data_IF_373606968395
#
_entry.id   IF_373606968395
#
_cell.length_a   1.000
_cell.length_b   1.000
_cell.length_c   1.000
_cell.angle_alpha   90.00
_cell.angle_beta   90.00
_cell.angle_gamma   90.00
#
_symmetry.space_group_name_H-M   'P 1'
#
loop_
_entity.id
_entity.type
_entity.pdbx_description
1 polymer ?
#
# COMPACT_ATOMS: atom_id res chain seq x y z
N UNK A 1 15.23 -12.76 -12.76
CA UNK A 1 15.75 -13.96 -13.27
C UNK A 1 17.50 -13.44 -13.17
N UNK A 2 17.69 -12.24 -13.88
CA UNK A 2 19.31 -11.98 -14.08
C UNK A 2 20.29 -12.07 -13.00
N UNK A 3 19.95 -11.79 -11.20
CA UNK A 3 20.35 -12.25 -10.34
C UNK A 3 20.96 -13.81 -10.02
N UNK A 4 20.12 -14.23 -10.59
CA UNK A 4 20.51 -16.06 -10.14
C UNK A 4 21.13 -16.52 -11.60
N UNK A 5 21.50 -16.09 -12.37
CA UNK A 5 22.67 -16.79 -13.16
C UNK A 5 23.67 -16.51 -12.78
N UNK A 6 24.13 -15.33 -12.46
CA UNK A 6 25.73 -14.73 -11.47
C UNK A 6 25.95 -15.81 -10.23
N UNK A 7 24.48 -16.38 -10.09
CA UNK A 7 24.93 -17.57 -8.92
C UNK A 7 25.82 -18.48 -9.14
N UNK A 8 25.61 -18.86 -10.22
CA UNK A 8 26.07 -20.41 -10.82
C UNK A 8 24.70 -21.30 -10.25
N UNK A 9 23.32 -21.07 -10.06
CA UNK A 9 22.57 -21.81 -10.11
C UNK A 9 21.60 -22.49 -11.18
N UNK A 10 22.32 -22.94 -11.66
CA UNK A 10 21.40 -23.78 -12.64
C UNK A 10 20.91 -25.11 -12.06
N UNK A 11 19.67 -25.30 -11.48
CA UNK A 11 19.12 -26.13 -11.12
C UNK A 11 18.03 -25.74 -9.86
N UNK A 12 17.06 -25.57 -10.44
CA UNK A 12 15.63 -25.80 -9.48
C UNK A 12 14.48 -24.55 -9.50
N UNK A 13 13.79 -24.64 -9.53
CA UNK A 13 12.61 -23.63 -9.90
C UNK A 13 12.90 -22.62 -7.85
N UNK A 14 13.12 -21.79 -7.91
CA UNK A 14 13.76 -20.74 -7.05
C UNK A 14 11.85 -20.01 -6.67
N UNK A 15 11.45 -20.70 -5.47
CA UNK A 15 9.75 -20.31 -4.83
C UNK A 15 10.09 -18.68 -5.01
N UNK A 16 10.05 -17.42 -5.86
CA UNK A 16 10.40 -16.38 -5.69
C UNK A 16 8.86 -15.75 -4.30
N UNK A 17 7.95 -16.13 -4.57
CA UNK A 17 6.70 -16.17 -3.79
C UNK A 17 7.10 -16.34 -2.39
N UNK A 18 8.51 -16.84 -2.13
CA UNK A 18 8.98 -17.09 -0.58
C UNK A 18 9.41 -16.01 -0.10
N UNK A 19 8.79 -15.20 1.48
CA UNK A 19 9.29 -14.51 1.89
C UNK A 19 10.91 -14.39 2.55
N UNK A 20 11.09 -15.86 2.85
CA UNK A 20 12.85 -16.66 2.84
C UNK A 20 13.47 -16.32 2.11
N UNK A 21 13.06 -16.12 0.23
CA UNK A 21 14.15 -16.06 -0.66
C UNK A 21 14.20 -14.32 -0.69
N UNK A 22 12.87 -13.88 -0.88
CA UNK A 22 13.70 -12.52 -0.80
C UNK A 22 14.22 -11.49 0.68
N UNK A 23 14.33 -12.34 2.17
CA UNK A 23 15.49 -12.35 2.91
C UNK A 23 17.01 -12.80 2.58
N UNK A 24 16.79 -13.81 1.90
CA UNK A 24 18.19 -14.50 1.29
C UNK A 24 18.66 -13.14 0.43
N UNK A 25 17.97 -12.71 -0.52
CA UNK A 25 18.47 -12.14 -1.80
C UNK A 25 18.59 -10.46 -1.54
N UNK A 26 17.93 -10.18 -0.30
CA UNK A 26 18.57 -8.91 0.20
C UNK A 26 19.76 -8.88 0.76
N UNK A 27 19.69 -9.83 1.93
CA UNK A 27 21.04 -9.98 2.58
C UNK A 27 22.10 -10.51 1.32
N UNK A 28 21.96 -11.20 0.60
CA UNK A 28 22.85 -11.46 -0.16
C UNK A 28 23.37 -9.75 -1.15
N UNK A 29 22.42 -9.02 -1.09
CA UNK A 29 22.39 -7.72 -2.04
C UNK A 29 23.09 -6.91 -1.38
N UNK A 30 23.05 -6.88 0.41
CA UNK A 30 23.88 -5.97 0.93
C UNK A 30 25.17 -6.76 1.63
N UNK A 31 25.75 -7.36 1.10
CA UNK A 31 26.84 -8.16 1.65
C UNK A 31 27.79 -7.77 0.58
N UNK A 32 27.23 -8.14 -1.02
CA UNK A 32 28.22 -7.76 -1.89
C UNK A 32 28.16 -6.23 -2.42
N UNK A 33 27.25 -5.64 -1.95
CA UNK A 33 26.78 -4.00 -2.20
C UNK A 33 27.12 -3.36 -1.08
N UNK A 34 27.88 -3.13 -0.39
CA UNK A 34 27.63 -2.10 0.84
C UNK A 34 27.51 -0.66 0.44
N UNK A 35 26.23 -0.32 1.29
CA UNK A 35 25.47 0.59 1.24
C UNK A 35 25.12 1.44 2.25
N UNK A 36 25.21 3.05 2.89
CA UNK A 36 24.42 3.69 3.69
C UNK A 36 22.68 3.53 3.49
N UNK A 37 22.27 3.74 2.73
CA UNK A 37 20.96 3.57 2.29
C UNK A 37 20.61 2.33 1.38
N UNK A 38 19.67 1.36 1.54
CA UNK A 38 18.71 0.67 0.53
C UNK A 38 17.64 1.14 0.03
N UNK A 39 17.31 0.82 -1.12
CA UNK A 39 15.97 0.80 -1.95
C UNK A 39 15.93 -0.86 -2.46
N UNK A 40 14.52 -0.85 -1.76
CA UNK A 40 13.91 -2.15 -2.86
C UNK A 40 12.48 -1.70 -3.31
N UNK A 41 12.74 -2.53 -4.43
CA UNK A 41 11.43 -2.31 -5.38
C UNK A 41 11.15 -3.88 -5.83
N UNK A 42 9.55 -4.24 -5.45
CA UNK A 42 9.26 -5.22 -5.78
C UNK A 42 8.17 -5.03 -6.66
N UNK A 43 8.57 -5.63 -8.05
CA UNK A 43 7.62 -5.91 -8.99
C UNK A 43 6.76 -6.98 -9.23
N UNK A 44 5.50 -7.17 -9.00
CA UNK A 44 4.80 -8.05 -9.08
C UNK A 44 3.26 -7.90 -9.10
N UNK A 45 2.08 -9.09 -9.48
CA UNK A 45 0.80 -8.76 -8.86
C UNK A 45 0.44 -8.84 -6.98
N UNK A 46 -0.22 -7.87 -7.10
CA UNK A 46 -0.91 -7.11 -5.85
C UNK A 46 -2.09 -7.28 -5.69
N UNK A 47 -2.61 -7.21 -4.04
CA UNK A 47 -4.08 -7.72 -3.93
C UNK A 47 -4.31 -6.87 -2.46
N UNK A 48 -3.50 -5.74 -2.18
CA UNK A 48 -3.36 -4.87 -1.08
C UNK A 48 -3.29 -6.16 0.10
N UNK A 49 -4.27 -6.39 0.65
CA UNK A 49 -4.16 -7.39 2.12
C UNK A 49 -4.98 -8.51 1.87
N UNK A 50 -6.02 -8.39 1.30
CA UNK A 50 -6.31 -9.61 0.72
C UNK A 50 -5.60 -10.62 -0.19
N UNK A 51 -5.59 -12.28 -0.34
CA UNK A 51 -5.01 -12.93 -0.89
C UNK A 51 -5.39 -12.77 -2.77
N UNK A 52 -4.60 -12.95 -3.18
CA UNK A 52 -4.35 -13.31 -4.84
C UNK A 52 -5.10 -14.07 -5.24
N UNK A 53 -4.68 -15.26 -4.78
CA UNK A 53 -5.88 -16.58 -4.93
C UNK A 53 -6.63 -17.34 -3.76
N UNK A 54 -7.83 -17.53 -3.74
CA UNK A 54 -8.78 -17.63 -2.79
C UNK A 54 -8.29 -19.37 -2.34
N UNK A 55 -7.95 -19.87 -3.00
CA UNK A 55 -7.27 -21.67 -2.79
C UNK A 55 -6.13 -21.33 -2.11
N UNK A 56 -5.42 -20.40 -1.92
CA UNK A 56 -4.75 -20.26 -0.60
C UNK A 56 -5.22 -19.63 0.31
N UNK A 57 -6.49 -19.32 0.02
CA UNK A 57 -6.57 -18.79 1.64
C UNK A 57 -7.21 -20.07 2.57
N UNK A 58 -6.83 -21.31 2.48
CA UNK A 58 -7.02 -21.80 3.91
C UNK A 58 -5.44 -22.53 4.58
N UNK A 59 -4.48 -21.67 3.92
CA UNK A 59 -3.08 -22.09 4.64
C UNK A 59 -2.93 -20.94 5.60
N UNK A 60 -4.05 -21.00 6.56
CA UNK A 60 -4.23 -19.86 7.47
C UNK A 60 -3.25 -19.76 8.67
N UNK A 61 -1.99 -19.36 8.18
CA UNK A 61 -0.91 -18.43 8.55
C UNK A 61 -0.20 -17.89 7.86
N UNK A 62 -0.88 -17.64 6.52
CA UNK A 62 -0.30 -17.04 5.62
C UNK A 62 -1.71 -16.21 5.26
N UNK A 63 -2.12 -14.45 4.86
CA UNK A 63 -2.57 -13.83 4.01
C UNK A 63 -1.64 -13.87 2.53
N UNK A 64 -1.32 -14.33 1.56
CA UNK A 64 -0.63 -14.18 0.61
C UNK A 64 -0.90 -13.19 -0.20
N UNK A 65 -0.77 -11.87 -0.37
CA UNK A 65 -1.54 -10.87 -1.17
C UNK A 65 -0.66 -10.08 -2.28
N UNK A 66 0.98 -10.80 -2.21
CA UNK A 66 1.91 -9.99 -3.30
C UNK A 66 2.63 -11.18 -3.72
N UNK A 67 3.13 -10.74 -4.77
CA UNK A 67 4.06 -11.51 -5.22
C UNK A 67 3.82 -13.18 -5.62
N UNK A 68 2.78 -13.32 -6.65
CA UNK A 68 2.15 -14.27 -6.97
C UNK A 68 3.18 -15.18 -8.15
N UNK A 69 3.93 -16.41 -7.81
CA UNK A 69 5.05 -16.98 -8.61
C UNK A 69 4.67 -18.26 -9.08
N UNK A 70 4.21 -17.71 -10.66
CA UNK A 70 3.33 -18.30 -11.34
C UNK A 70 3.52 -20.25 -11.51
N UNK A 71 5.19 -20.22 -11.23
CA UNK A 71 5.38 -21.65 -11.39
C UNK A 71 4.94 -22.78 -10.22
N UNK A 72 5.24 -21.84 -8.85
CA UNK A 72 4.63 -22.61 -7.68
C UNK A 72 3.50 -22.62 -7.17
N UNK A 73 2.78 -21.09 -7.26
CA UNK A 73 1.43 -20.69 -6.86
C UNK A 73 1.75 -19.98 -5.86
N UNK A 74 3.06 -19.92 -5.03
CA UNK A 74 3.15 -19.54 -4.06
C UNK A 74 3.60 -17.47 -3.75
N UNK A 75 2.85 -16.97 -3.14
CA UNK A 75 2.92 -15.55 -2.60
C UNK A 75 3.36 -15.70 -1.22
N UNK A 76 3.63 -14.07 -1.06
CA UNK A 76 3.96 -13.62 0.48
C UNK A 76 2.84 -12.82 1.16
N UNK A 77 2.69 -12.63 2.11
CA UNK A 77 1.44 -11.95 3.09
C UNK A 77 2.49 -10.50 3.51
N UNK A 78 1.67 -9.57 3.82
CA UNK A 78 1.82 -8.44 4.14
C UNK A 78 2.32 -8.66 5.52
N UNK A 79 1.98 -9.77 6.53
CA UNK A 79 3.03 -9.64 7.62
C UNK A 79 3.87 -10.45 7.47
N UNK A 80 4.50 -11.29 6.28
CA UNK A 80 5.51 -11.93 5.44
C UNK A 80 6.18 -10.63 5.25
N UNK A 81 6.08 -10.38 4.52
CA UNK A 81 6.67 -9.31 3.57
C UNK A 81 7.72 -8.14 4.94
N UNK A 82 6.65 -7.57 6.14
CA UNK A 82 6.83 -7.08 6.90
C UNK A 82 8.59 -7.90 7.94
N UNK A 83 8.17 -9.05 8.34
CA UNK A 83 8.57 -10.13 8.95
C UNK A 83 9.88 -10.36 7.96
N UNK A 84 9.99 -10.21 6.52
CA UNK A 84 11.10 -10.46 5.81
C UNK A 84 11.92 -8.99 5.83
N UNK A 85 11.56 -8.08 6.05
CA UNK A 85 12.18 -6.70 5.88
C UNK A 85 12.69 -6.80 7.49
N UNK A 86 12.09 -6.68 8.27
CA UNK A 86 12.11 -6.60 9.91
C UNK A 86 13.98 -7.76 9.91
N UNK A 87 13.63 -9.05 9.34
CA UNK A 87 14.79 -9.52 9.35
C UNK A 87 16.36 -9.28 8.91
N UNK A 88 16.14 -8.31 7.72
CA UNK A 88 17.31 -7.87 7.42
C UNK A 88 17.40 -6.81 7.59
N UNK A 89 16.66 -6.16 9.04
CA UNK A 89 17.19 -4.78 9.33
C UNK A 89 16.63 -3.58 8.60
N UNK A 90 15.59 -3.73 7.93
CA UNK A 90 15.21 -2.70 7.13
C UNK A 90 15.30 -2.18 5.71
N UNK A 91 14.60 -1.19 4.98
CA UNK A 91 15.45 -0.21 3.91
C UNK A 91 15.32 1.05 4.08
N UNK A 92 15.67 1.94 3.46
CA UNK A 92 14.96 3.29 3.15
C UNK A 92 13.91 3.77 2.60
N UNK A 93 14.30 2.99 1.25
CA UNK A 93 12.92 3.47 0.38
C UNK A 93 12.26 1.90 -0.36
N UNK A 94 11.43 1.54 -0.24
CA UNK A 94 10.68 0.44 -0.82
C UNK A 94 9.34 0.72 -1.78
N UNK A 95 9.77 -0.01 -2.83
CA UNK A 95 8.24 0.19 -3.57
C UNK A 95 7.75 -1.11 -4.06
N UNK A 96 6.11 -1.22 -3.91
CA UNK A 96 5.73 -2.05 -3.94
C UNK A 96 4.54 -1.74 -5.13
N UNK A 97 5.40 -2.23 -6.70
CA UNK A 97 4.91 -2.07 -7.91
C UNK A 97 4.21 -3.39 -8.44
N UNK A 98 2.71 -3.19 -8.04
CA UNK A 98 1.48 -4.29 -7.91
C UNK A 98 0.56 -3.58 -7.51
N UNK A 99 -0.65 -4.57 -7.76
CA UNK A 99 -1.93 -3.61 -7.48
C UNK A 99 -2.65 -3.39 -5.95
N UNK A 100 -3.56 -2.52 -5.79
CA UNK A 100 -3.83 -1.57 -4.90
C UNK A 100 -2.88 -1.87 -3.26
N UNK A 101 -1.67 -1.65 -3.43
CA UNK A 101 -0.95 -1.55 -2.67
C UNK A 101 -0.25 -0.43 -1.83
N UNK A 102 -1.18 0.22 -2.10
CA UNK A 102 -1.38 1.66 -1.32
C UNK A 102 -2.34 1.54 -0.48
N UNK A 103 -2.15 1.25 0.71
CA UNK A 103 -3.63 0.58 1.11
C UNK A 103 -3.13 1.27 2.38
N UNK A 104 -3.82 1.79 3.65
CA UNK A 104 -3.39 1.90 5.15
C UNK A 104 -2.73 0.69 5.85
N UNK A 105 -3.54 -0.04 5.21
CA UNK A 105 -3.32 -1.43 6.59
C UNK A 105 -2.05 -2.00 6.20
N UNK A 106 -1.41 -2.37 4.80
CA UNK A 106 -0.23 -2.34 4.10
C UNK A 106 0.90 -1.09 4.70
N UNK A 107 0.78 0.11 4.24
CA UNK A 107 1.63 0.60 4.99
C UNK A 107 1.78 0.88 6.30
N UNK A 108 0.90 0.69 7.05
CA UNK A 108 0.59 0.11 8.75
C UNK A 108 1.66 -0.74 9.11
N UNK A 109 1.82 -1.63 8.45
CA UNK A 109 2.09 -3.46 8.89
C UNK A 109 3.86 -2.69 8.34
N UNK A 110 4.24 -1.86 7.30
CA UNK A 110 5.77 -1.87 6.77
C UNK A 110 6.38 -0.39 7.55
N UNK A 111 5.60 -0.12 8.34
CA UNK A 111 5.51 1.46 9.11
C UNK A 111 7.44 1.53 9.63
N UNK A 112 7.57 0.19 9.89
CA UNK A 112 8.96 0.09 10.96
C UNK A 112 10.20 -0.01 10.44
N UNK A 113 9.34 -0.10 8.91
CA UNK A 113 10.47 -1.50 8.23
C UNK A 113 11.64 -0.51 7.00
N UNK A 114 10.93 0.30 6.36
CA UNK A 114 11.11 1.75 5.26
C UNK A 114 11.03 3.02 6.01
N UNK A 115 11.45 3.96 5.55
CA UNK A 115 11.44 5.49 5.56
C UNK A 115 10.47 6.00 4.80
N UNK A 116 10.70 5.55 3.92
CA UNK A 116 8.92 5.72 2.67
C UNK A 116 8.89 4.77 1.63
N UNK A 117 7.70 4.49 1.35
CA UNK A 117 6.53 3.71 0.65
C UNK A 117 6.26 4.34 -0.75
N UNK A 118 6.24 3.76 -1.96
CA UNK A 118 5.57 4.14 -3.20
C UNK A 118 4.96 2.98 -3.61
N UNK A 119 3.33 3.04 -3.89
CA UNK A 119 2.52 2.27 -4.36
C UNK A 119 1.12 3.02 -5.06
N UNK A 120 0.48 2.34 -5.92
CA UNK A 120 -0.80 2.36 -6.11
C UNK A 120 -1.90 2.39 -5.44
N UNK A 121 -2.87 3.03 -5.21
CA UNK A 121 -4.42 2.28 -4.76
C UNK A 121 -4.77 1.77 -5.90
N UNK A 122 -4.79 2.11 -7.08
CA UNK A 122 -5.84 1.32 -8.01
C UNK A 122 -4.35 0.02 -8.32
N UNK A 123 -5.40 -0.88 -9.70
CA UNK A 123 -4.52 -1.85 -10.07
C UNK A 123 -3.70 -1.13 -11.06
N UNK A 124 -2.56 -1.45 -11.71
CA UNK A 124 -1.38 -0.97 -12.53
C UNK A 124 -1.32 -1.99 -13.72
N UNK A 125 -0.98 -0.79 -14.77
CA UNK A 125 -0.44 -2.05 -15.93
C UNK A 125 0.33 -2.49 -15.94
N UNK A 126 1.22 -3.30 -16.93
CA UNK A 126 2.29 -4.47 -16.66
C UNK A 126 3.56 -3.45 -16.57
N UNK A 127 3.73 -2.20 -17.22
CA UNK A 127 4.48 -1.30 -17.20
C UNK A 127 4.45 0.29 -16.32
N UNK A 128 4.72 -0.10 -15.16
CA UNK A 128 4.74 1.11 -14.21
C UNK A 128 5.94 1.98 -13.72
N UNK A 129 7.51 1.19 -13.66
CA UNK A 129 8.79 2.73 -13.38
C UNK A 129 9.18 2.36 -15.01
N UNK A 130 9.70 3.43 -15.26
CA UNK A 130 11.08 3.36 -15.95
C UNK A 130 12.31 3.77 -15.06
N UNK A 131 12.57 2.19 -15.31
CA UNK A 131 13.20 2.02 -13.83
C UNK A 131 14.74 2.76 -14.63
N UNK A 132 15.73 2.84 -15.88
CA UNK A 132 16.05 3.35 -16.38
C UNK A 132 16.63 5.26 -15.93
N UNK A 133 15.25 5.68 -15.65
CA UNK A 133 15.17 7.48 -15.72
C UNK A 133 15.41 7.40 -13.99
N UNK A 134 14.73 6.45 -13.36
CA UNK A 134 14.46 6.45 -11.68
C UNK A 134 16.02 6.09 -10.95
N UNK A 135 16.87 5.10 -11.54
CA UNK A 135 18.12 4.94 -11.21
C UNK A 135 19.24 5.68 -11.82
N UNK A 136 18.81 6.31 -13.04
CA UNK A 136 19.82 7.55 -13.44
C UNK A 136 19.53 9.04 -12.28
N UNK A 137 18.58 9.24 -11.96
CA UNK A 137 18.26 9.97 -11.09
C UNK A 137 19.23 9.63 -9.34
N UNK A 138 19.04 8.59 -9.63
CA UNK A 138 20.09 7.95 -7.92
C UNK A 138 21.62 8.04 -8.03
N UNK A 139 21.82 7.94 -9.34
CA UNK A 139 23.54 7.87 -10.15
C UNK A 139 23.27 9.77 -10.31
N UNK A 140 22.93 10.39 -10.73
CA UNK A 140 23.25 11.90 -10.82
C UNK A 140 23.14 12.32 -8.87
N UNK A 141 22.37 12.16 -8.28
CA UNK A 141 22.26 12.38 -6.83
C UNK A 141 22.39 11.21 -5.65
N UNK A 142 23.29 10.58 -5.43
CA UNK A 142 23.53 9.35 -4.77
C UNK A 142 23.27 9.82 -3.48
N UNK A 143 23.30 11.25 -3.45
CA UNK A 143 22.98 11.37 -1.09
C UNK A 143 21.48 11.83 -1.25
N UNK A 144 20.66 10.86 -2.09
CA UNK A 144 19.53 11.67 -2.09
C UNK A 144 18.47 10.69 -1.30
N UNK A 145 17.68 11.43 -0.37
CA UNK A 145 16.80 10.80 0.91
C UNK A 145 15.68 10.27 0.21
N UNK A 146 15.14 8.95 1.23
CA UNK A 146 14.18 7.83 0.86
C UNK A 146 12.72 8.65 0.38
N UNK A 147 12.81 10.05 1.20
CA UNK A 147 11.20 10.63 0.81
C UNK A 147 11.60 11.02 -0.49
N UNK A 148 12.42 11.50 -0.69
CA UNK A 148 12.72 12.71 -2.11
C UNK A 148 12.81 11.15 -3.52
N UNK A 149 13.16 10.32 -3.09
CA UNK A 149 13.49 9.29 -3.96
C UNK A 149 12.36 8.74 -4.27
N UNK A 150 11.22 8.51 -3.34
CA UNK A 150 9.79 8.19 -3.31
C UNK A 150 8.83 9.24 -3.81
N UNK A 151 8.89 10.98 -3.63
CA UNK A 151 8.43 11.61 -4.52
C UNK A 151 9.02 11.87 -6.03
N UNK A 152 10.04 11.37 -6.25
CA UNK A 152 10.10 11.40 -7.81
C UNK A 152 9.90 10.04 -8.07
N UNK A 153 9.86 8.98 -7.72
CA UNK A 153 8.65 7.99 -9.02
C UNK A 153 7.60 8.28 -8.60
N UNK A 154 7.09 8.82 -7.52
CA UNK A 154 5.47 9.44 -8.87
C UNK A 154 5.42 9.90 -9.42
N UNK A 155 6.20 11.39 -9.90
CA UNK A 155 6.43 12.31 -10.53
C UNK A 155 6.79 11.95 -11.81
N UNK A 156 8.04 10.78 -11.71
CA UNK A 156 8.11 10.03 -12.90
C UNK A 156 7.25 9.32 -13.51
N UNK A 157 6.17 8.59 -12.76
CA UNK A 157 5.03 7.29 -13.18
C UNK A 157 4.21 8.56 -13.71
N UNK A 158 3.87 9.74 -13.09
CA UNK A 158 2.81 11.10 -13.74
C UNK A 158 3.35 11.30 -15.44
N UNK A 159 4.60 11.51 -15.07
CA UNK A 159 5.57 12.00 -16.64
C UNK A 159 5.47 11.24 -17.80
N UNK A 160 5.33 9.56 -17.20
CA UNK A 160 5.24 8.68 -18.34
C UNK A 160 3.95 8.60 -18.57
N UNK A 161 2.68 8.82 -18.41
CA UNK A 161 1.35 8.70 -18.32
C UNK A 161 0.86 10.15 -19.19
N UNK A 162 1.33 11.35 -18.79
CA UNK A 162 1.01 12.35 -19.12
C UNK A 162 1.75 13.24 -20.49
N UNK A 163 3.11 12.74 -20.10
CA UNK A 163 3.82 13.53 -21.37
C UNK A 163 4.42 12.66 -22.29
N UNK A 164 4.66 11.21 -22.12
CA UNK A 164 5.32 10.06 -23.05
C UNK A 164 3.85 9.08 -23.61
N UNK A 165 2.49 9.36 -23.49
CA UNK A 165 1.74 8.70 -24.00
C UNK A 165 2.29 7.09 -23.30
N UNK A 166 2.33 7.02 -22.50
CA UNK A 166 2.22 5.67 -21.51
C UNK A 166 1.13 4.73 -21.72
N UNK A 167 1.33 3.65 -22.09
CA UNK A 167 0.05 2.67 -22.76
C UNK A 167 -0.32 2.35 -20.92
N UNK A 168 -1.59 2.83 -20.82
CA UNK A 168 -2.13 2.40 -19.28
C UNK A 168 -2.86 1.18 -19.38
N UNK A 169 -2.95 0.38 -20.55
CA UNK A 169 -3.51 -0.48 -21.51
C UNK A 169 -4.98 -0.69 -20.78
N UNK A 170 -5.73 0.52 -21.05
CA UNK A 170 -7.26 0.54 -20.58
C UNK A 170 -7.47 0.73 -19.48
N UNK A 171 -6.23 1.19 -18.24
CA UNK A 171 -6.81 1.06 -16.98
C UNK A 171 -6.77 2.57 -16.45
N UNK A 172 -7.30 2.77 -15.11
CA UNK A 172 -7.03 4.41 -14.74
C UNK A 172 -5.86 3.74 -13.77
N UNK A 173 -4.84 5.06 -13.57
CA UNK A 173 -3.41 5.05 -12.95
C UNK A 173 -3.37 6.09 -11.64
N UNK A 174 -2.92 5.46 -10.64
CA UNK A 174 -2.79 6.33 -9.47
C UNK A 174 -1.09 5.73 -8.76
N UNK A 175 -0.92 6.83 -8.49
CA UNK A 175 0.33 6.24 -7.46
C UNK A 175 1.15 7.62 -6.73
N UNK A 176 1.00 6.69 -4.99
CA UNK A 176 1.81 7.93 -4.68
C UNK A 176 2.46 7.35 -3.32
N UNK A 177 3.44 8.67 -2.71
CA UNK A 177 4.31 8.05 -1.87
C UNK A 177 4.09 8.61 -0.64
N UNK A 178 4.25 7.66 0.24
CA UNK A 178 3.72 8.00 1.82
C UNK A 178 5.43 7.79 2.61
N UNK A 179 4.88 8.85 3.70
CA UNK A 179 6.52 8.77 4.66
C UNK A 179 5.69 8.37 6.09
N UNK A 180 6.47 7.01 6.23
CA UNK A 180 5.79 5.59 6.99
C UNK A 180 5.89 6.16 8.40
N UNK A 181 7.25 6.75 8.99
CA UNK A 181 6.86 7.20 10.35
C UNK A 181 5.74 8.05 10.63
N UNK A 182 4.82 8.58 9.95
CA UNK A 182 3.62 9.20 10.33
C UNK A 182 2.56 8.30 10.33
N UNK A 183 2.72 6.96 9.80
CA UNK A 183 1.33 6.14 10.24
C UNK A 183 0.42 5.95 11.49
N UNK A 184 2.10 5.97 12.63
CA UNK A 184 1.08 5.44 13.71
C UNK A 184 0.67 6.48 14.40
N UNK A 185 1.17 8.56 14.20
CA UNK A 185 0.07 9.26 14.60
C UNK A 185 -1.12 9.50 13.81
N UNK A 186 -1.08 8.99 12.26
CA UNK A 186 -2.01 8.75 11.09
C UNK A 186 -3.24 7.81 12.03
N UNK A 187 -2.95 6.78 12.16
CA UNK A 187 -3.98 5.59 13.10
C UNK A 187 -4.54 6.20 13.78
N UNK A 188 -3.74 6.82 15.40
CA UNK A 188 -4.31 7.34 16.04
C UNK A 188 -5.56 8.18 16.19
N UNK A 189 -5.54 9.03 14.65
CA UNK A 189 -6.29 10.33 14.56
C UNK A 189 -7.58 9.46 14.15
N UNK A 190 -6.89 8.52 13.08
CA UNK A 190 -8.25 7.55 12.37
C UNK A 190 -9.30 6.96 13.64
N UNK A 191 -8.65 6.62 14.44
CA UNK A 191 -9.38 5.84 15.44
C UNK A 191 -9.99 6.61 16.33
N UNK A 192 -9.82 7.85 17.04
CA UNK A 192 -10.55 8.73 17.46
C UNK A 192 -11.51 9.08 16.22
N UNK A 193 -11.50 9.10 15.15
CA UNK A 193 -12.93 9.48 13.37
C UNK A 193 -13.38 8.18 14.04
N UNK A 194 -12.73 7.02 13.72
CA UNK A 194 -13.89 5.86 13.66
C UNK A 194 -14.31 5.80 15.03
N UNK A 195 -13.96 5.93 16.34
CA UNK A 195 -15.18 5.71 17.30
C UNK A 195 -15.80 6.94 17.62
N UNK A 196 -15.80 7.90 16.91
CA UNK A 196 -16.69 8.82 16.64
C UNK A 196 -17.88 8.14 15.79
N UNK A 197 -17.45 8.09 14.57
CA UNK A 197 -18.46 7.80 13.33
C UNK A 197 -19.20 6.25 13.68
N UNK A 198 -18.93 5.58 14.61
CA UNK A 198 -19.92 4.44 15.28
C UNK A 198 -20.96 5.04 15.94
N UNK A 199 -21.26 6.03 16.01
CA UNK A 199 -22.15 7.00 16.44
C UNK A 199 -23.13 8.10 16.57
N UNK A 200 -22.60 8.18 15.04
CA UNK A 200 -23.04 8.86 13.65
C UNK A 200 -24.57 8.36 13.09
N UNK A 201 -24.98 8.81 12.27
CA UNK A 201 -26.48 8.92 11.24
C UNK A 201 -25.97 7.55 10.54
N UNK A 202 -26.10 7.01 10.66
CA UNK A 202 -25.82 5.61 9.34
C UNK A 202 -26.57 5.49 8.48
N UNK A 203 -27.49 6.10 7.72
CA UNK A 203 -27.52 6.32 6.72
C UNK A 203 -26.98 7.37 6.08
N UNK A 204 -25.86 8.64 6.84
CA UNK A 204 -24.66 9.14 6.25
C UNK A 204 -23.59 8.13 6.28
N UNK A 205 -23.65 7.43 6.54
CA UNK A 205 -22.22 6.52 6.89
C UNK A 205 -22.15 5.11 5.03
N UNK A 206 -23.48 4.98 5.20
CA UNK A 206 -23.94 4.51 4.07
C UNK A 206 -24.27 4.90 2.91
N UNK A 207 -24.24 5.94 2.73
CA UNK A 207 -24.13 6.89 1.38
C UNK A 207 -22.68 7.10 1.40
N UNK A 208 -22.01 7.70 2.21
CA UNK A 208 -20.71 7.41 2.21
C UNK A 208 -19.82 6.74 1.70
N UNK A 209 -20.23 5.20 1.87
CA UNK A 209 -19.27 3.83 2.10
C UNK A 209 -19.75 4.00 0.44
N UNK A 210 -21.29 4.14 -0.28
CA UNK A 210 -21.43 2.99 -1.32
C UNK A 210 -21.12 4.66 -2.38
N UNK A 211 -20.67 5.79 -1.90
CA UNK A 211 -20.15 6.66 -3.02
C UNK A 211 -18.88 7.04 -3.14
N UNK A 212 -17.69 6.50 -2.18
CA UNK A 212 -16.99 6.45 -1.95
C UNK A 212 -15.80 5.94 -3.29
N UNK A 213 -15.05 6.56 -4.05
CA UNK A 213 -13.80 6.06 -4.85
C UNK A 213 -13.25 4.91 -4.32
N UNK A 214 -13.70 3.76 -5.69
CA UNK A 214 -13.63 2.60 -5.30
C UNK A 214 -12.13 1.68 -6.36
N UNK A 215 -11.44 1.41 -6.35
CA UNK A 215 -9.48 0.56 -7.27
C UNK A 215 -10.37 -0.42 -7.48
N UNK A 216 -9.99 -1.08 -8.59
CA UNK A 216 -10.14 -2.05 -9.37
C UNK A 216 -11.67 -3.10 -9.46
N UNK A 217 -11.48 -4.16 -8.92
CA UNK A 217 -13.07 -4.38 -9.24
C UNK A 217 -13.44 -5.05 -7.89
N UNK A 218 -12.44 -4.12 -6.89
CA UNK A 218 -12.85 -4.26 -5.16
C UNK A 218 -13.94 -3.30 -4.82
N UNK A 219 -15.16 -3.12 -4.59
CA UNK A 219 -15.44 -2.48 -4.40
C UNK A 219 -15.74 -2.05 -2.71
N UNK A 220 -14.39 -2.98 -1.75
CA UNK A 220 -14.13 -2.70 -0.46
C UNK A 220 -13.16 -2.02 -0.16
N UNK A 221 -12.28 -2.03 -1.37
CA UNK A 221 -11.17 -0.77 -1.59
C UNK A 221 -11.45 0.43 -2.06
N UNK A 222 -11.57 1.67 -1.13
CA UNK A 222 -11.93 2.98 -0.79
C UNK A 222 -10.90 4.05 -0.84
N UNK A 223 -11.31 4.86 -1.39
CA UNK A 223 -9.91 6.25 -0.95
C UNK A 223 -10.70 6.96 0.21
N UNK A 224 -9.38 6.63 0.56
CA UNK A 224 -10.32 7.20 1.99
C UNK A 224 -10.19 8.94 2.48
N UNK A 225 -9.80 9.65 1.82
CA UNK A 225 -10.16 10.89 2.21
C UNK A 225 -11.34 11.27 1.10
N UNK A 226 -11.85 10.73 0.15
CA UNK A 226 -13.23 10.91 -0.39
C UNK A 226 -14.41 10.72 0.69
N UNK A 227 -13.98 8.86 1.06
CA UNK A 227 -14.91 8.66 2.23
C UNK A 227 -15.29 9.85 3.43
N UNK A 228 -13.92 10.14 3.78
CA UNK A 228 -14.29 10.73 4.91
C UNK A 228 -14.21 12.07 4.96
N UNK A 229 -13.98 12.52 3.37
CA UNK A 229 -14.85 13.55 3.09
C UNK A 229 -16.41 13.89 2.55
N UNK A 230 -16.74 12.85 2.03
CA UNK A 230 -18.32 12.64 2.10
C UNK A 230 -18.79 12.83 3.66
N UNK A 231 -18.05 12.29 4.37
CA UNK A 231 -19.27 12.27 5.66
C UNK A 231 -18.67 13.19 6.70
N UNK A 232 -17.55 13.85 6.24
CA UNK A 232 -17.21 15.29 7.40
C UNK A 232 -18.48 16.28 6.70
N UNK A 233 -18.76 16.47 5.35
CA UNK A 233 -19.39 17.28 4.25
C UNK A 233 -20.97 17.10 5.13
N UNK A 234 -21.73 15.58 5.04
CA UNK A 234 -22.70 15.18 5.28
C UNK A 234 -23.18 15.72 6.65
N UNK A 235 -22.31 15.13 8.02
CA UNK A 235 -22.51 15.56 9.86
C UNK A 235 -22.68 16.72 10.15
N UNK A 236 -23.39 15.95 10.85
CA UNK A 236 -24.25 17.13 11.69
C UNK A 236 -23.57 17.18 13.42
N UNK A 237 -22.93 15.84 13.36
CA UNK A 237 -21.86 15.23 14.44
C UNK A 237 -21.06 16.81 14.73
N UNK A 238 -20.80 17.65 16.38
CA UNK A 238 -20.02 18.50 16.03
C UNK A 238 -18.56 17.58 17.14
N UNK A 239 -18.37 16.44 17.34
CA UNK A 239 -17.19 16.07 17.01
C UNK A 239 -17.25 15.32 16.37
N UNK A 240 -17.35 14.85 15.34
CA UNK A 240 -17.22 13.85 14.19
C UNK A 240 -16.88 14.47 12.84
N UNK A 241 -17.37 15.74 12.73
CA UNK A 241 -16.95 17.51 12.06
C UNK A 241 -15.22 17.60 12.08
N UNK A 242 -15.15 17.78 13.07
CA UNK A 242 -13.31 18.26 13.24
C UNK A 242 -12.81 17.26 13.26
N UNK A 243 -12.70 16.03 13.64
CA UNK A 243 -12.08 14.83 13.50
C UNK A 243 -11.99 14.15 12.40
N UNK A 244 -12.82 14.62 11.14
CA UNK A 244 -12.61 13.95 9.92
C UNK A 244 -11.94 15.34 9.04
N UNK A 245 -11.84 16.09 9.38
CA UNK A 245 -10.91 17.63 8.83
C UNK A 245 -9.51 17.31 9.42
N UNK A 246 -9.08 16.93 10.41
CA UNK A 246 -8.28 16.77 11.04
C UNK A 246 -7.48 15.40 10.62
N UNK A 247 -7.97 14.41 10.49
CA UNK A 247 -7.35 13.51 9.54
C UNK A 247 -7.32 13.36 8.07
N UNK A 248 -8.28 14.09 7.13
CA UNK A 248 -7.61 14.62 6.18
C UNK A 248 -6.63 15.75 5.86
N UNK A 249 -6.51 16.71 6.73
CA UNK A 249 -5.42 17.20 6.66
C UNK A 249 -3.91 16.57 7.47
N UNK A 250 -3.96 15.52 8.03
CA UNK A 250 -2.85 14.90 8.36
C UNK A 250 -2.65 13.85 7.31
N UNK A 251 -2.90 13.68 6.83
CA UNK A 251 -3.20 13.18 5.68
C UNK A 251 -2.15 13.68 4.36
N UNK A 252 -3.05 14.68 3.67
CA UNK A 252 -2.45 15.36 2.53
C UNK A 252 -1.20 16.39 3.12
N UNK A 253 -0.56 16.69 4.58
CA UNK A 253 0.25 18.04 4.90
C UNK A 253 1.44 16.68 5.33
N UNK A 254 0.96 15.66 6.30
CA UNK A 254 2.23 14.69 7.20
C UNK A 254 2.75 13.65 6.44
N UNK A 255 1.19 12.76 6.02
CA UNK A 255 2.00 11.65 5.52
C UNK A 255 1.87 10.81 4.27
N UNK A 256 1.26 11.84 3.37
CA UNK A 256 1.19 11.63 1.90
C UNK A 256 2.19 13.01 1.29
N UNK A 257 3.47 12.55 0.98
CA UNK A 257 4.94 12.72 0.45
C UNK A 257 4.44 13.45 -1.18
N UNK A 258 3.85 12.81 -1.65
CA UNK A 258 3.04 13.54 -3.29
C UNK A 258 2.13 12.21 -3.17
N UNK A 259 1.23 12.95 -4.38
CA UNK A 259 0.53 11.98 -5.11
C UNK A 259 -0.30 11.94 -6.47
N UNK A 260 -0.37 11.04 -7.08
CA UNK A 260 -0.74 11.58 -8.73
C UNK A 260 -1.48 10.26 -8.97
N UNK A 261 -2.97 10.59 -9.54
CA UNK A 261 -3.80 9.94 -10.29
C UNK A 261 -4.23 10.91 -11.38
N UNK A 262 -4.48 9.74 -12.36
CA UNK A 262 -5.17 10.27 -13.16
C UNK A 262 -6.63 11.16 -13.38
N UNK A 263 -7.36 10.42 -12.03
CA UNK A 263 -8.86 11.42 -11.91
C UNK A 263 -8.47 12.57 -10.42
N UNK A 264 -9.09 13.12 -10.10
CA UNK A 264 -9.58 14.12 -8.94
C UNK A 264 -10.19 14.09 -7.86
N UNK A 265 -9.76 12.59 -7.59
CA UNK A 265 -10.75 11.78 -6.24
C UNK A 265 -9.78 10.79 -5.60
N UNK A 266 -8.78 10.50 -6.11
CA UNK A 266 -8.06 9.26 -5.63
C UNK A 266 -6.91 10.18 -5.23
N UNK A 267 -6.35 10.03 -3.52
CA UNK A 267 -5.93 10.99 -2.68
C UNK A 267 -4.46 10.46 -2.02
N UNK A 268 -4.48 9.00 -2.19
CA UNK A 268 -2.95 8.65 -2.42
C UNK A 268 -2.83 7.29 -1.08
N UNK A 269 -4.20 7.08 -0.68
CA UNK A 269 -4.40 6.09 0.38
C UNK A 269 -5.54 5.24 0.31
N UNK A 270 -5.59 4.02 0.08
CA UNK A 270 -6.61 3.36 -0.09
C UNK A 270 -7.25 2.74 1.56
N UNK A 271 -8.39 2.66 2.00
CA UNK A 271 -8.64 1.79 2.96
C UNK A 271 -10.10 0.88 2.35
N UNK A 272 -9.99 -0.51 3.80
CA UNK A 272 -11.22 -1.30 3.57
C UNK A 272 -12.08 -1.16 4.77
N UNK A 273 -13.28 -0.86 3.33
CA UNK A 273 -15.00 -0.37 4.11
C UNK A 273 -15.33 -1.44 3.31
N UNK A 274 -15.67 -2.71 4.07
CA UNK A 274 -16.67 -3.53 3.88
C UNK A 274 -18.22 -3.41 3.62
N UNK A 275 -18.15 -4.23 2.52
CA UNK A 275 -19.93 -4.82 2.41
C UNK A 275 -20.13 -6.15 3.46
N UNK A 276 -19.06 -7.04 3.67
CA UNK A 276 -19.15 -8.18 4.24
C UNK A 276 -17.69 -8.54 5.05
N UNK A 277 -17.79 -8.37 6.38
CA UNK A 277 -16.10 -8.05 7.17
C UNK A 277 -15.58 -9.31 7.27
N UNK A 278 -14.62 -9.34 6.42
CA UNK A 278 -13.26 -10.97 6.39
C UNK A 278 -12.49 -10.97 7.84
N UNK A 279 -13.48 -11.77 8.78
CA UNK A 279 -12.12 -12.17 9.65
C UNK A 279 -10.63 -12.28 9.56
N UNK A 280 -10.13 -12.24 8.12
CA UNK A 280 -9.00 -12.24 7.65
C UNK A 280 -7.84 -10.86 8.44
N UNK A 281 -8.95 -9.68 8.20
CA UNK A 281 -8.19 -9.18 8.78
C UNK A 281 -7.64 -8.35 9.56
N UNK A 282 -8.60 -9.18 11.02
CA UNK A 282 -7.80 -8.99 12.42
C UNK A 282 -6.19 -9.49 12.34
N UNK A 283 -5.57 -9.99 11.62
CA UNK A 283 -4.50 -10.55 11.85
C UNK A 283 -3.43 -10.23 10.99
N UNK A 284 -3.96 -8.00 10.39
CA UNK A 284 -2.92 -7.43 10.27
C UNK A 284 -2.69 -6.29 11.59
N UNK A 285 -1.25 -5.35 11.71
CA UNK A 285 -1.33 -4.75 12.94
C UNK A 285 -2.24 -3.67 12.70
N UNK A 286 -2.32 -3.39 11.43
CA UNK A 286 -3.45 -1.86 11.48
C UNK A 286 -4.89 -2.31 12.40
N UNK A 287 -5.51 -3.64 12.18
CA UNK A 287 -6.08 -4.31 12.87
C UNK A 287 -6.01 -4.25 14.54
N UNK A 288 -4.79 -5.45 14.91
CA UNK A 288 -4.50 -5.34 16.22
C UNK A 288 -4.00 -4.05 17.02
N UNK A 289 -3.71 -2.96 16.29
CA UNK A 289 -3.27 -1.82 17.09
C UNK A 289 -4.40 -1.30 17.07
N UNK A 290 -5.28 -0.44 15.73
CA UNK A 290 -6.11 0.24 15.92
C UNK A 290 -7.48 -0.09 16.11
N UNK A 291 -8.79 0.67 15.64
CA UNK A 291 -9.79 0.68 15.89
C UNK A 291 -10.67 0.91 14.49
N UNK A 292 -10.06 0.28 13.81
CA UNK A 292 -10.51 0.43 12.50
C UNK A 292 -11.68 -0.75 12.18
N UNK A 293 -10.82 -1.63 12.49
CA UNK A 293 -11.67 -3.46 12.45
C UNK A 293 -12.88 -3.36 12.74
N UNK A 294 -13.47 -2.97 13.97
CA UNK A 294 -14.55 -2.19 14.51
C UNK A 294 -15.45 -1.56 14.05
N UNK A 295 -14.54 -0.53 13.30
CA UNK A 295 -15.27 0.28 12.16
C UNK A 295 -15.98 -0.04 11.15
N UNK A 296 -14.93 -1.55 10.59
CA UNK A 296 -15.53 -1.78 9.34
C UNK A 296 -16.35 -3.13 9.57
N UNK A 297 -16.28 -3.72 10.84
CA UNK A 297 -17.28 -4.73 11.22
C UNK A 297 -18.82 -3.50 11.34
N UNK A 298 -18.09 -2.66 12.28
CA UNK A 298 -19.97 -1.81 12.20
C UNK A 298 -20.29 -1.41 10.96
N UNK A 299 -19.42 -0.80 9.88
CA UNK A 299 -19.93 -0.64 8.24
C UNK A 299 -20.49 -1.83 7.74
N UNK A 300 -19.91 -3.07 7.73
CA UNK A 300 -20.40 -4.38 7.58
C UNK A 300 -21.50 -4.83 8.03
N UNK A 301 -22.18 -4.29 9.08
CA UNK A 301 -23.94 -4.58 10.06
C UNK A 301 -24.66 -3.29 9.21
N UNK A 302 -24.06 -2.63 8.83
CA UNK A 302 -24.95 -1.76 8.52
C UNK A 302 -25.92 -1.84 7.01
N UNK A 303 -26.80 -2.68 6.98
CA UNK A 303 -27.52 -2.84 5.84
C UNK A 303 -28.26 -1.87 5.29
#
# INVERSE_FOLDING_TARGET
AEVLEDRGIYAGSVGMGSWKELVSFINWSKANFPARRYALVLWDHGSGWKPLDMANAHDFGNLKGFSLDDETGHEFSTPQLAAALKAVGGVNFLMLDGCNMQMASVAYELKDHAEALTASEETEPGVVVRYAQFLGMLNAKPSMGAEEFAVNTVRTYRDYFTNAGGDNEGAPVTQSALRLSKMTAFREKLDLWAAAAMKADPALLRYAGSKAKIFGEDPEYKDLYDFLELVTAGTADPRLKPLGLEVMRFLKSELVLENWAEDAVSHGLSIYIPGTYDPLYDQLAFSRDGRWDEFAKFMAALK
#
